data_IF_226423389799
#
_entry.id   IF_226423389799
#
_cell.length_a   1.000
_cell.length_b   1.000
_cell.length_c   1.000
_cell.angle_alpha   90.00
_cell.angle_beta   90.00
_cell.angle_gamma   90.00
#
_symmetry.space_group_name_H-M   'P 1'
#
loop_
_entity.id
_entity.type
_entity.pdbx_description
1 polymer ?
#
# COMPACT_ATOMS: atom_id res chain seq x y z
N UNK A 1 30.02 0.36 -57.43
CA UNK A 1 29.59 -0.76 -56.14
C UNK A 1 28.77 -0.69 -55.92
N UNK A 2 27.64 -1.27 -55.89
CA UNK A 2 26.25 -1.28 -55.09
C UNK A 2 26.25 -1.70 -54.20
N UNK A 3 25.20 -0.68 -53.23
CA UNK A 3 25.69 -0.81 -51.78
C UNK A 3 24.80 -1.80 -51.39
N UNK A 4 25.14 -2.67 -50.10
CA UNK A 4 24.22 -3.67 -49.58
C UNK A 4 22.65 -3.86 -49.78
N UNK A 5 22.15 -4.91 -50.49
CA UNK A 5 20.60 -4.39 -50.07
C UNK A 5 20.48 -5.19 -49.14
N UNK A 6 19.82 -4.06 -48.41
CA UNK A 6 19.01 -3.93 -46.53
C UNK A 6 18.07 -4.97 -46.95
N UNK A 7 18.11 -6.01 -46.17
CA UNK A 7 16.70 -6.89 -45.73
C UNK A 7 15.92 -5.67 -44.93
N UNK A 8 14.93 -4.97 -45.33
CA UNK A 8 13.88 -4.65 -44.47
C UNK A 8 13.25 -5.35 -43.70
N UNK A 9 12.63 -6.59 -43.82
CA UNK A 9 11.83 -7.68 -43.60
C UNK A 9 12.61 -8.79 -42.70
N UNK A 10 13.79 -9.03 -42.87
CA UNK A 10 14.25 -9.11 -41.63
C UNK A 10 14.93 -8.30 -40.30
N UNK A 11 15.02 -6.87 -40.65
CA UNK A 11 15.19 -6.19 -39.87
C UNK A 11 13.77 -5.99 -38.71
N UNK A 12 13.00 -6.09 -39.66
CA UNK A 12 11.52 -5.72 -39.08
C UNK A 12 11.46 -6.80 -38.02
N UNK A 13 11.15 -8.09 -38.87
CA UNK A 13 11.55 -9.61 -37.48
C UNK A 13 12.41 -9.81 -36.57
N UNK A 14 13.34 -9.22 -36.37
CA UNK A 14 14.50 -8.98 -35.46
C UNK A 14 14.10 -8.48 -34.55
N UNK A 15 13.15 -6.88 -34.48
CA UNK A 15 12.86 -5.83 -34.03
C UNK A 15 11.64 -6.33 -33.35
N UNK A 16 10.91 -6.73 -33.63
CA UNK A 16 9.60 -7.47 -33.34
C UNK A 16 10.26 -8.19 -31.93
N UNK A 17 10.84 -9.45 -32.49
CA UNK A 17 11.65 -10.64 -31.59
C UNK A 17 12.32 -9.84 -30.42
N UNK A 18 12.93 -8.85 -30.52
CA UNK A 18 13.82 -8.27 -29.07
C UNK A 18 13.03 -7.62 -28.40
N UNK A 19 11.65 -6.77 -29.26
CA UNK A 19 10.83 -6.30 -27.87
C UNK A 19 10.12 -7.19 -27.45
N UNK A 20 9.54 -8.67 -27.90
CA UNK A 20 9.30 -9.74 -27.22
C UNK A 20 10.05 -10.45 -25.96
N UNK A 21 11.10 -10.25 -26.12
CA UNK A 21 12.25 -11.23 -25.59
C UNK A 21 12.34 -9.87 -24.53
N UNK A 22 12.21 -8.59 -24.38
CA UNK A 22 12.32 -7.73 -23.16
C UNK A 22 11.01 -7.89 -22.36
N UNK A 23 10.01 -7.74 -22.94
CA UNK A 23 8.15 -8.00 -22.79
C UNK A 23 8.14 -9.33 -21.73
N UNK A 24 8.53 -10.37 -22.17
CA UNK A 24 9.11 -11.74 -21.45
C UNK A 24 9.98 -11.68 -20.53
N UNK A 25 11.10 -10.61 -20.38
CA UNK A 25 12.02 -10.04 -18.98
C UNK A 25 11.09 -9.77 -17.83
N UNK A 26 10.32 -8.61 -18.59
CA UNK A 26 9.27 -7.67 -17.51
C UNK A 26 8.53 -8.63 -17.24
N UNK A 27 8.21 -9.13 -17.67
CA UNK A 27 6.37 -10.14 -17.10
C UNK A 27 7.11 -11.11 -16.50
N UNK A 28 8.26 -11.67 -16.06
CA UNK A 28 9.52 -12.79 -15.47
C UNK A 28 9.28 -11.75 -14.06
N UNK A 29 9.96 -10.62 -14.17
CA UNK A 29 10.28 -9.98 -12.66
C UNK A 29 8.72 -9.22 -11.96
N UNK A 30 7.60 -8.88 -12.67
CA UNK A 30 6.42 -8.38 -12.24
C UNK A 30 5.59 -9.83 -11.56
N UNK A 31 5.84 -10.79 -12.18
CA UNK A 31 5.35 -12.24 -11.60
C UNK A 31 6.10 -12.44 -10.69
N UNK A 32 7.26 -12.19 -10.02
CA UNK A 32 8.25 -12.86 -9.26
C UNK A 32 8.87 -13.81 -9.33
N UNK A 33 9.27 -14.37 -10.96
CA UNK A 33 9.80 -15.43 -11.28
C UNK A 33 11.31 -15.10 -11.48
N UNK A 34 11.92 -13.97 -11.83
CA UNK A 34 13.40 -13.37 -11.40
C UNK A 34 13.01 -12.46 -10.52
N UNK A 35 14.17 -12.20 -9.90
CA UNK A 35 14.24 -10.49 -9.02
C UNK A 35 14.77 -10.12 -10.24
N UNK A 36 14.84 -8.41 -10.20
CA UNK A 36 15.44 -6.94 -10.79
C UNK A 36 16.77 -7.28 -10.68
N UNK A 37 17.63 -7.86 -9.67
CA UNK A 37 18.53 -7.81 -9.33
C UNK A 37 19.23 -9.13 -10.41
N UNK A 38 18.51 -10.25 -10.51
CA UNK A 38 19.13 -11.42 -11.24
C UNK A 38 19.25 -10.58 -12.89
N UNK A 39 18.27 -10.00 -12.68
CA UNK A 39 18.02 -9.43 -14.40
C UNK A 39 19.37 -8.45 -14.74
N UNK A 40 19.10 -7.33 -13.55
CA UNK A 40 20.36 -6.69 -13.83
C UNK A 40 21.62 -7.45 -13.49
N UNK A 41 21.78 -8.57 -13.13
CA UNK A 41 23.33 -9.05 -12.77
C UNK A 41 23.61 -10.13 -14.69
N UNK A 42 22.56 -10.70 -14.85
CA UNK A 42 22.71 -10.98 -16.31
C UNK A 42 22.62 -10.17 -17.62
N UNK A 43 22.17 -8.65 -17.40
CA UNK A 43 22.70 -7.75 -18.09
C UNK A 43 24.38 -7.61 -18.34
N UNK A 44 24.97 -7.31 -17.39
CA UNK A 44 26.27 -6.84 -16.86
C UNK A 44 27.49 -8.30 -17.18
N UNK A 45 26.67 -9.83 -17.13
CA UNK A 45 27.74 -10.73 -17.31
C UNK A 45 27.25 -11.01 -18.46
N UNK A 46 26.46 -10.58 -19.30
CA UNK A 46 25.87 -11.25 -20.63
C UNK A 46 26.30 -10.37 -21.70
N UNK A 47 26.13 -11.10 -22.97
CA UNK A 47 26.32 -10.21 -24.23
C UNK A 47 25.23 -8.95 -24.32
N UNK A 48 26.16 -8.04 -24.88
CA UNK A 48 25.67 -6.28 -25.37
C UNK A 48 24.12 -6.54 -25.83
N UNK A 49 24.01 -7.50 -26.89
CA UNK A 49 22.65 -7.55 -27.71
C UNK A 49 21.37 -8.37 -26.20
N UNK A 50 21.74 -8.76 -25.50
CA UNK A 50 20.73 -9.50 -24.91
C UNK A 50 19.57 -8.81 -24.06
N UNK A 51 18.28 -9.22 -23.76
CA UNK A 51 17.16 -8.66 -23.85
C UNK A 51 17.24 -7.91 -22.61
N UNK A 52 18.01 -8.76 -21.46
CA UNK A 52 18.30 -7.83 -20.56
C UNK A 52 19.49 -6.56 -20.04
N UNK A 53 20.26 -6.82 -21.18
CA UNK A 53 21.33 -5.75 -21.67
C UNK A 53 20.42 -4.34 -22.18
N UNK A 54 19.81 -4.79 -22.97
CA UNK A 54 18.59 -3.41 -23.96
C UNK A 54 17.95 -2.94 -22.76
N UNK A 55 17.45 -3.44 -22.12
CA UNK A 55 16.34 -2.83 -21.72
C UNK A 55 16.55 -1.68 -20.89
N UNK A 56 16.08 -0.83 -21.32
CA UNK A 56 15.88 0.73 -19.96
C UNK A 56 15.43 0.25 -18.73
N UNK A 57 16.56 1.18 -17.91
CA UNK A 57 16.65 0.99 -15.95
C UNK A 57 15.23 1.16 -16.33
N UNK A 58 14.46 2.45 -16.27
CA UNK A 58 13.09 2.81 -16.02
C UNK A 58 12.31 1.95 -16.28
N UNK A 59 12.06 1.16 -17.30
CA UNK A 59 11.38 -0.31 -17.61
C UNK A 59 11.24 -1.35 -16.67
N UNK A 60 12.95 -1.85 -16.27
CA UNK A 60 12.93 -2.50 -15.37
C UNK A 60 12.73 -2.43 -13.61
N UNK A 61 12.61 -1.18 -13.15
CA UNK A 61 12.56 -0.27 -11.89
C UNK A 61 10.38 -0.53 -12.26
N UNK A 62 10.41 -0.16 -12.90
CA UNK A 62 8.35 -0.28 -13.12
C UNK A 62 7.73 -1.81 -13.61
N UNK A 63 8.63 -2.38 -13.86
CA UNK A 63 8.83 -4.34 -13.86
C UNK A 63 8.64 -4.66 -12.31
N UNK A 64 9.28 -4.07 -11.38
CA UNK A 64 8.82 -4.49 -9.70
C UNK A 64 8.07 -4.13 -9.55
N UNK A 65 7.10 -5.25 -8.70
CA UNK A 65 5.53 -4.96 -8.16
C UNK A 65 6.01 -3.77 -6.82
N UNK A 66 4.69 -2.78 -6.94
CA UNK A 66 4.77 -2.10 -5.81
C UNK A 66 5.31 -0.32 -6.05
N UNK A 67 6.37 -0.68 -7.42
CA UNK A 67 7.61 0.63 -8.16
C UNK A 67 6.86 1.23 -9.00
N UNK A 68 5.70 1.93 -8.84
CA UNK A 68 5.04 2.84 -9.72
C UNK A 68 6.17 3.80 -10.75
N UNK A 69 5.17 4.33 -11.38
CA UNK A 69 6.34 5.11 -12.44
C UNK A 69 7.07 6.55 -11.71
N UNK A 70 6.29 7.14 -10.77
CA UNK A 70 6.88 8.72 -9.80
C UNK A 70 7.85 7.77 -9.12
N UNK A 71 7.91 6.48 -8.39
CA UNK A 71 9.05 6.09 -7.25
C UNK A 71 10.27 5.38 -8.43
N UNK A 72 10.07 4.95 -9.45
CA UNK A 72 10.91 4.53 -10.50
C UNK A 72 11.92 5.71 -10.90
N UNK A 73 10.89 7.00 -11.39
CA UNK A 73 11.40 8.37 -11.90
C UNK A 73 12.40 8.53 -10.32
N UNK A 74 11.97 8.59 -9.11
CA UNK A 74 12.64 9.07 -8.08
C UNK A 74 13.98 8.74 -7.66
N UNK A 75 14.21 6.97 -8.08
CA UNK A 75 14.87 6.15 -7.69
C UNK A 75 16.08 6.55 -9.03
N UNK A 76 15.75 6.46 -9.98
CA UNK A 76 16.39 7.13 -11.00
C UNK A 76 16.99 8.13 -11.03
N UNK A 77 16.67 9.33 -10.45
CA UNK A 77 17.26 10.30 -9.57
C UNK A 77 18.25 10.16 -8.45
N UNK A 78 17.66 9.68 -7.50
CA UNK A 78 18.42 9.44 -6.43
C UNK A 78 19.93 8.63 -6.76
N UNK A 79 19.95 7.56 -7.93
CA UNK A 79 21.11 6.76 -8.49
C UNK A 79 21.56 7.68 -9.40
N UNK A 80 21.64 8.71 -10.05
CA UNK A 80 21.96 9.57 -10.63
C UNK A 80 21.77 8.91 -12.76
N UNK A 81 20.77 7.82 -13.01
CA UNK A 81 20.81 7.35 -13.56
C UNK A 81 19.77 7.88 -14.90
N UNK A 82 19.98 8.32 -16.20
CA UNK A 82 19.27 9.32 -16.99
C UNK A 82 17.95 8.37 -17.53
N UNK A 83 17.16 8.52 -18.03
CA UNK A 83 16.08 8.03 -18.49
C UNK A 83 16.05 6.46 -19.93
N UNK A 84 17.20 7.52 -21.03
CA UNK A 84 17.53 7.04 -21.68
C UNK A 84 18.54 5.54 -21.12
N UNK A 85 18.95 5.62 -20.31
CA UNK A 85 19.99 4.61 -19.75
C UNK A 85 19.65 3.30 -20.18
N UNK A 86 20.21 1.93 -20.77
CA UNK A 86 19.95 0.66 -20.43
C UNK A 86 20.57 -0.27 -19.91
N UNK A 87 20.24 -1.41 -19.04
CA UNK A 87 20.80 -1.67 -17.79
C UNK A 87 22.02 -2.60 -18.43
N UNK A 88 22.59 -2.91 -19.53
CA UNK A 88 23.61 -3.18 -19.95
C UNK A 88 24.89 -2.02 -20.16
N UNK A 89 24.24 -0.53 -20.18
CA UNK A 89 25.38 0.37 -20.48
C UNK A 89 25.58 1.42 -19.47
N UNK A 90 25.37 0.82 -18.09
CA UNK A 90 25.73 1.20 -17.39
C UNK A 90 27.29 1.41 -16.93
N UNK A 91 27.52 2.55 -16.37
CA UNK A 91 28.27 2.58 -15.40
C UNK A 91 29.11 1.80 -14.45
N UNK A 92 30.14 1.69 -14.07
CA UNK A 92 30.54 0.77 -13.00
C UNK A 92 30.00 1.51 -11.71
N UNK A 93 29.88 2.74 -11.44
CA UNK A 93 29.43 3.35 -10.23
C UNK A 93 27.97 3.53 -10.16
N UNK A 94 27.25 3.29 -11.51
CA UNK A 94 25.85 3.35 -11.20
C UNK A 94 25.62 1.61 -11.38
N UNK A 95 26.64 0.78 -11.92
CA UNK A 95 26.10 -0.78 -11.33
C UNK A 95 25.92 -0.91 -9.72
N UNK A 96 26.93 -0.39 -9.47
CA UNK A 96 27.20 -0.61 -7.66
C UNK A 96 26.29 -0.23 -6.79
N UNK A 97 25.86 1.10 -7.49
CA UNK A 97 24.25 1.96 -6.65
C UNK A 97 22.98 1.18 -7.02
N UNK A 98 22.95 0.47 -8.28
CA UNK A 98 21.96 0.25 -8.58
C UNK A 98 21.67 -1.20 -8.19
N UNK A 99 23.09 -1.94 -7.88
CA UNK A 99 23.08 -3.37 -7.23
C UNK A 99 22.49 -3.17 -5.56
N UNK A 100 22.92 -2.06 -5.14
CA UNK A 100 22.67 -1.97 -3.66
C UNK A 100 21.14 -1.46 -3.39
N UNK A 101 20.63 -0.77 -4.15
CA UNK A 101 19.63 -0.55 -3.94
C UNK A 101 18.54 -1.60 -4.19
N UNK A 102 18.61 -2.47 -5.46
CA UNK A 102 17.94 -3.68 -6.17
C UNK A 102 17.79 -4.72 -4.93
N UNK A 103 19.68 -5.22 -4.05
CA UNK A 103 19.46 -5.47 -3.45
C UNK A 103 18.83 -5.58 -1.63
N UNK A 104 19.09 -4.55 -1.40
CA UNK A 104 18.22 -3.84 0.01
C UNK A 104 16.69 -3.85 -0.39
N UNK A 105 16.26 -3.87 -1.28
CA UNK A 105 14.75 -3.98 -1.53
C UNK A 105 14.63 -5.29 -1.80
N UNK A 106 15.09 -6.49 -2.41
CA UNK A 106 15.32 -7.59 -2.82
C UNK A 106 15.42 -8.39 -1.25
N UNK A 107 15.93 -7.81 -0.42
CA UNK A 107 16.31 -8.26 1.34
C UNK A 107 14.50 -8.01 1.89
N UNK A 108 14.25 -6.81 1.52
CA UNK A 108 13.14 -6.52 2.12
C UNK A 108 11.83 -7.39 1.48
N UNK A 109 11.94 -8.12 -0.03
CA UNK A 109 10.86 -8.52 -0.48
C UNK A 109 11.43 -10.40 0.04
N UNK A 110 12.01 -10.70 0.53
CA UNK A 110 11.80 -12.19 0.64
C UNK A 110 11.99 -12.00 2.16
N UNK A 111 11.92 -10.99 2.66
CA UNK A 111 10.84 -10.91 4.06
C UNK A 111 9.15 -11.34 3.13
N UNK A 112 8.81 -12.21 3.50
CA UNK A 112 7.05 -12.56 2.95
C UNK A 112 6.44 -11.31 3.32
N UNK A 113 5.20 -10.74 3.17
CA UNK A 113 4.85 -9.62 3.17
C UNK A 113 4.93 -9.86 5.21
N UNK A 114 5.10 -8.92 5.53
CA UNK A 114 5.49 -9.06 7.12
C UNK A 114 3.98 -9.15 7.64
N UNK A 115 2.96 -10.64 7.77
CA UNK A 115 1.98 -11.23 8.76
C UNK A 115 2.19 -10.28 9.77
N UNK A 116 0.99 -10.14 9.96
CA UNK A 116 0.82 -9.30 11.69
C UNK A 116 -0.50 -10.03 11.80
N UNK A 117 -0.48 -10.27 13.23
CA UNK A 117 -2.30 -10.33 13.71
C UNK A 117 -2.99 -9.41 14.57
N UNK A 118 -2.11 -8.23 13.92
CA UNK A 118 -2.63 -6.95 14.45
C UNK A 118 -2.00 -5.88 13.23
N UNK A 119 -3.35 -5.96 12.04
CA UNK A 119 -3.43 -4.60 11.22
C UNK A 119 -3.86 -3.49 11.35
N UNK A 120 -3.65 -2.63 10.65
CA UNK A 120 -4.13 -1.37 11.01
C UNK A 120 -4.78 -0.76 9.16
N UNK A 121 -6.01 -0.25 8.91
CA UNK A 121 -6.09 0.04 7.90
C UNK A 121 -6.61 1.24 8.05
N UNK A 122 -5.68 2.10 7.57
CA UNK A 122 -5.84 3.61 7.69
C UNK A 122 -5.76 4.05 6.13
N UNK A 123 -6.38 5.30 5.57
CA UNK A 123 -6.11 6.25 4.26
C UNK A 123 -7.08 7.58 4.45
N UNK A 124 -6.82 8.18 3.30
CA UNK A 124 -8.04 9.54 2.84
C UNK A 124 -9.20 9.46 4.01
N UNK A 125 -9.91 10.63 4.16
CA UNK A 125 -11.78 10.21 4.01
C UNK A 125 -12.15 9.96 3.04
N UNK A 126 -13.29 9.30 2.80
CA UNK A 126 -14.38 8.78 1.86
C UNK A 126 -13.06 7.88 0.71
N UNK A 127 -12.07 7.22 1.11
CA UNK A 127 -11.42 6.09 0.47
C UNK A 127 -12.21 4.98 0.11
N UNK A 128 -13.03 4.71 1.22
CA UNK A 128 -13.71 3.26 1.53
C UNK A 128 -13.17 2.18 2.50
N UNK A 129 -12.63 3.01 3.39
CA UNK A 129 -12.56 2.42 4.82
C UNK A 129 -12.77 1.59 5.71
N UNK A 130 -14.47 1.94 5.69
CA UNK A 130 -15.53 1.37 6.06
C UNK A 130 -16.43 0.33 5.21
N UNK A 131 -16.21 0.73 3.80
CA UNK A 131 -16.84 -0.76 3.10
C UNK A 131 -15.79 -1.52 2.69
N UNK A 132 -14.84 -2.04 2.70
CA UNK A 132 -13.36 -2.81 3.29
C UNK A 132 -13.70 -3.31 4.05
N UNK A 133 -13.51 -2.55 5.52
CA UNK A 133 -13.75 -3.46 6.69
C UNK A 133 -15.70 -4.13 6.72
N UNK A 134 -16.04 -3.51 6.45
CA UNK A 134 -17.39 -4.05 6.04
C UNK A 134 -17.76 -5.71 5.75
N UNK A 135 -16.98 -5.54 4.56
CA UNK A 135 -16.77 -6.63 3.42
C UNK A 135 -15.68 -7.97 4.39
N UNK A 136 -14.72 -7.22 4.70
CA UNK A 136 -13.72 -8.25 5.92
C UNK A 136 -14.61 -8.49 6.99
N UNK A 137 -15.25 -7.89 7.64
CA UNK A 137 -16.64 -8.54 8.74
C UNK A 137 -17.34 -9.64 8.08
N UNK A 138 -17.97 -9.39 7.04
CA UNK A 138 -18.57 -10.33 6.65
C UNK A 138 -18.34 -11.68 5.90
N UNK A 139 -17.16 -11.55 5.11
CA UNK A 139 -16.93 -12.46 4.21
C UNK A 139 -15.42 -13.56 5.26
N UNK A 140 -15.18 -12.74 6.10
CA UNK A 140 -13.96 -13.51 7.04
C UNK A 140 -14.03 -13.44 8.32
N UNK A 141 -14.89 -14.28 8.96
CA UNK A 141 -15.37 -14.06 10.03
C UNK A 141 -13.77 -14.64 11.46
N UNK A 142 -12.77 -14.81 10.93
CA UNK A 142 -11.93 -15.18 11.95
C UNK A 142 -11.21 -13.91 12.31
N UNK A 143 -11.52 -13.09 10.93
CA UNK A 143 -10.72 -11.77 11.90
C UNK A 143 -11.94 -10.48 12.52
N UNK A 144 -11.20 -10.26 13.65
CA UNK A 144 -11.65 -9.52 14.76
C UNK A 144 -11.71 -8.25 14.25
N UNK A 145 -12.93 -7.66 13.48
CA UNK A 145 -12.84 -5.87 13.82
C UNK A 145 -13.23 -5.40 14.91
N UNK A 146 -12.40 -4.63 15.34
CA UNK A 146 -11.96 -3.81 16.39
C UNK A 146 -13.31 -2.65 16.04
N UNK A 147 -13.97 -2.23 17.27
CA UNK A 147 -14.68 -1.34 17.29
C UNK A 147 -14.68 -0.23 18.50
N UNK A 148 -14.19 0.74 17.87
CA UNK A 148 -13.94 2.11 18.49
C UNK A 148 -14.92 2.71 19.58
N UNK A 149 -14.36 3.07 20.74
CA UNK A 149 -15.35 4.03 21.43
C UNK A 149 -15.70 5.82 20.98
N UNK A 150 -16.98 5.98 21.21
CA UNK A 150 -16.93 7.71 20.89
C UNK A 150 -17.14 8.55 21.46
N UNK A 151 -17.56 9.67 22.53
CA UNK A 151 -18.67 10.37 22.72
C UNK A 151 -19.43 11.36 21.76
N UNK A 152 -19.21 11.41 21.03
CA UNK A 152 -20.41 11.42 19.73
C UNK A 152 -21.62 10.57 19.69
N UNK A 153 -22.55 11.23 19.98
CA UNK A 153 -23.94 10.54 19.79
C UNK A 153 -24.27 9.49 18.39
N UNK A 154 -25.37 8.24 18.51
CA UNK A 154 -24.95 7.29 17.20
C UNK A 154 -25.79 7.96 16.58
N UNK A 155 -25.43 8.22 14.99
CA UNK A 155 -26.01 8.41 13.61
C UNK A 155 -27.17 7.74 13.54
N UNK A 156 -27.85 7.79 12.67
CA UNK A 156 -29.20 6.85 12.56
C UNK A 156 -28.51 5.91 11.63
N UNK A 157 -29.09 4.41 11.99
CA UNK A 157 -28.80 3.13 11.35
C UNK A 157 -27.46 2.61 12.05
N UNK A 158 -26.37 3.28 13.14
CA UNK A 158 -25.53 2.89 13.68
C UNK A 158 -26.12 1.97 14.92
N UNK A 159 -25.21 0.96 15.52
CA UNK A 159 -25.72 0.27 16.40
C UNK A 159 -24.70 -0.03 17.27
N UNK A 160 -24.73 0.10 19.11
CA UNK A 160 -24.21 -0.05 20.09
C UNK A 160 -23.04 -1.05 19.74
N UNK A 161 -22.02 -1.51 20.18
CA UNK A 161 -20.84 -2.33 19.78
C UNK A 161 -21.00 -3.10 18.55
N UNK A 162 -21.33 -2.90 17.76
CA UNK A 162 -20.70 -3.02 16.34
C UNK A 162 -20.25 -2.28 15.56
N UNK A 163 -20.62 -1.01 15.62
CA UNK A 163 -20.14 0.14 14.69
C UNK A 163 -19.32 1.17 15.53
N UNK A 164 -19.97 1.72 17.09
CA UNK A 164 -19.34 2.06 18.05
C UNK A 164 -19.83 1.86 19.31
N UNK A 165 -18.62 1.68 20.70
CA UNK A 165 -19.39 1.92 21.94
C UNK A 165 -19.39 3.21 22.36
N UNK A 166 -20.62 3.89 22.38
CA UNK A 166 -20.93 5.29 22.03
C UNK A 166 -21.61 5.35 24.01
N UNK A 167 -19.88 5.94 24.37
CA UNK A 167 -19.87 6.35 25.57
C UNK A 167 -19.57 7.92 26.05
N UNK A 168 -20.56 8.85 27.42
CA UNK A 168 -20.38 9.74 27.77
C UNK A 168 -18.80 9.98 27.85
N UNK A 169 -18.30 11.43 28.05
CA UNK A 169 -17.14 12.28 28.22
C UNK A 169 -16.69 11.64 29.11
N UNK A 170 -17.75 11.40 30.44
CA UNK A 170 -17.14 10.91 32.25
C UNK A 170 -16.38 10.01 31.69
N UNK A 171 -17.16 8.36 30.93
CA UNK A 171 -17.34 7.48 31.00
C UNK A 171 -15.38 7.35 30.23
N UNK A 172 -15.62 7.97 28.70
CA UNK A 172 -14.23 8.02 27.84
C UNK A 172 -13.00 8.54 28.86
N UNK A 173 -13.17 9.47 29.98
CA UNK A 173 -11.93 10.06 30.79
C UNK A 173 -11.88 8.90 31.61
N UNK A 174 -12.61 8.35 32.52
CA UNK A 174 -12.42 6.84 32.95
C UNK A 174 -11.57 5.78 32.52
N UNK A 175 -11.87 5.53 31.35
CA UNK A 175 -11.14 4.56 30.39
C UNK A 175 -9.77 5.03 30.06
N UNK A 176 -9.72 6.53 29.65
CA UNK A 176 -8.21 7.06 29.84
C UNK A 176 -7.58 6.88 30.91
N UNK A 177 -8.11 6.96 32.11
CA UNK A 177 -7.65 7.03 33.76
C UNK A 177 -6.81 5.61 34.03
N UNK A 178 -7.75 4.35 33.68
CA UNK A 178 -7.99 3.22 33.65
C UNK A 178 -6.60 2.49 32.93
N UNK A 179 -6.18 3.02 31.49
CA UNK A 179 -5.63 2.77 30.65
C UNK A 179 -5.88 2.27 29.91
N UNK A 180 -7.17 1.84 28.82
CA UNK A 180 -8.46 1.32 28.67
C UNK A 180 -8.21 1.50 27.05
N UNK A 181 -7.14 2.53 26.50
CA UNK A 181 -7.12 2.65 25.20
C UNK A 181 -6.17 2.41 24.86
N UNK A 182 -5.78 1.99 23.58
CA UNK A 182 -4.88 1.25 22.64
C UNK A 182 -4.18 2.65 22.24
N UNK A 183 -5.49 3.67 21.56
CA UNK A 183 -4.83 5.06 21.06
C UNK A 183 -6.11 5.65 21.56
N UNK A 184 -6.34 7.01 21.37
CA UNK A 184 -7.68 7.60 21.56
C UNK A 184 -7.50 9.33 20.72
N UNK A 185 -8.33 10.24 20.07
CA UNK A 185 -7.82 11.41 19.76
C UNK A 185 -9.47 11.99 19.85
N UNK A 186 -9.02 13.25 19.84
CA UNK A 186 -10.03 14.19 19.73
C UNK A 186 -10.15 14.93 18.13
N UNK A 187 -11.47 14.55 17.61
CA UNK A 187 -11.54 14.99 16.04
C UNK A 187 -12.53 15.97 15.95
N UNK A 188 -12.35 17.07 15.08
CA UNK A 188 -13.00 18.29 14.50
C UNK A 188 -12.89 18.85 16.34
N UNK A 189 -12.44 19.12 17.36
CA UNK A 189 -12.50 19.90 18.44
C UNK A 189 -14.14 19.32 18.73
N UNK A 190 -14.92 18.12 19.04
CA UNK A 190 -15.91 18.17 19.12
C UNK A 190 -16.37 16.89 19.82
N UNK A 191 -15.68 15.75 19.13
CA UNK A 191 -15.90 14.21 19.16
C UNK A 191 -14.85 13.64 19.48
N UNK A 192 -14.25 12.97 20.67
CA UNK A 192 -13.25 12.01 21.00
C UNK A 192 -13.86 10.51 20.70
N UNK A 193 -12.79 9.47 19.89
CA UNK A 193 -12.40 8.68 19.19
C UNK A 193 -11.33 7.94 20.00
N UNK A 194 -11.50 6.23 20.46
CA UNK A 194 -10.52 5.89 20.91
C UNK A 194 -10.60 4.30 20.27
N UNK A 195 -9.72 3.66 20.48
CA UNK A 195 -9.46 2.07 20.47
C UNK A 195 -9.51 1.29 21.90
N UNK A 196 -10.55 0.78 22.23
CA UNK A 196 -10.60 -0.04 23.33
C UNK A 196 -9.43 -1.09 23.33
N UNK A 197 -8.61 -1.49 23.96
CA UNK A 197 -7.31 -2.17 23.96
C UNK A 197 -7.91 -3.66 24.49
N UNK A 198 -8.42 -3.84 25.71
CA UNK A 198 -9.20 -5.33 26.33
C UNK A 198 -9.16 -6.06 25.37
N UNK A 199 -10.62 -5.80 24.17
CA UNK A 199 -10.72 -7.33 23.10
C UNK A 199 -9.47 -7.16 21.82
N UNK A 200 -8.69 -6.44 21.47
CA UNK A 200 -7.51 -6.94 21.12
C UNK A 200 -6.33 -7.32 21.84
N UNK A 201 -6.02 -7.39 22.99
CA UNK A 201 -5.10 -7.91 23.60
C UNK A 201 -5.59 -9.65 24.27
N UNK A 202 -6.96 -9.46 24.09
CA UNK A 202 -7.46 -11.33 24.13
C UNK A 202 -7.53 -11.75 22.99
N UNK A 203 -8.21 -11.10 22.28
CA UNK A 203 -8.70 -11.64 20.74
C UNK A 203 -6.68 -11.98 20.21
N UNK A 204 -6.18 -11.26 20.58
CA UNK A 204 -4.53 -11.63 20.07
C UNK A 204 -4.09 -12.60 21.16
N UNK A 205 -4.75 -13.04 22.29
CA UNK A 205 -4.11 -13.82 23.07
C UNK A 205 -4.46 -14.59 23.09
N UNK A 206 -5.87 -15.16 21.78
CA UNK A 206 -6.60 -16.37 21.22
C UNK A 206 -5.88 -16.92 20.09
N UNK A 207 -5.04 -15.97 19.64
CA UNK A 207 -3.89 -15.92 18.47
C UNK A 207 -5.02 -15.83 17.37
N UNK A 208 -6.01 -15.06 17.36
CA UNK A 208 -6.58 -14.45 16.52
C UNK A 208 -6.41 -12.92 15.83
N UNK A 209 -6.03 -13.14 14.45
CA UNK A 209 -6.17 -11.46 13.53
C UNK A 209 -7.10 -10.78 13.80
N UNK A 210 -6.69 -9.05 14.10
CA UNK A 210 -7.32 -8.11 14.40
C UNK A 210 -6.96 -7.21 13.52
N UNK A 211 -7.96 -6.66 12.81
CA UNK A 211 -8.27 -5.29 12.14
C UNK A 211 -8.77 -4.03 12.51
N UNK A 212 -7.85 -2.85 12.72
CA UNK A 212 -8.05 -1.67 13.56
C UNK A 212 -8.25 -0.69 12.18
N UNK A 213 -9.86 -0.19 11.83
CA UNK A 213 -9.85 0.70 11.00
C UNK A 213 -9.86 2.24 11.88
N UNK A 214 -9.04 2.47 11.55
CA UNK A 214 -8.64 4.20 12.31
C UNK A 214 -8.11 4.92 11.94
N UNK A 215 -7.48 6.46 12.10
CA UNK A 215 -7.34 7.13 11.30
C UNK A 215 -5.79 7.14 10.86
N UNK A 216 -5.40 8.53 10.55
CA UNK A 216 -3.88 8.34 10.79
C UNK A 216 -3.20 8.86 12.13
N UNK A 217 -3.82 9.57 12.85
CA UNK A 217 -2.95 10.10 13.79
C UNK A 217 -3.13 8.88 14.95
N UNK A 218 -4.04 8.01 14.78
CA UNK A 218 -4.31 6.59 15.37
C UNK A 218 -3.86 5.87 15.20
N UNK A 219 -3.30 5.59 13.89
CA UNK A 219 -2.64 4.66 13.51
C UNK A 219 -0.88 4.86 13.82
N UNK A 220 -0.09 6.24 13.60
CA UNK A 220 0.35 6.26 14.12
C UNK A 220 0.49 5.96 16.25
N UNK A 221 -0.22 6.52 16.83
CA UNK A 221 -0.20 6.25 18.08
C UNK A 221 -0.02 4.69 18.68
N UNK A 222 -0.88 3.87 17.39
CA UNK A 222 -0.87 2.30 17.87
C UNK A 222 0.89 1.76 17.11
N UNK A 223 1.49 2.38 16.16
CA UNK A 223 2.74 1.56 15.70
C UNK A 223 3.61 2.23 16.83
N UNK A 224 4.16 3.19 17.69
CA UNK A 224 4.47 3.96 18.61
C UNK A 224 4.22 3.07 19.85
N UNK A 225 2.95 2.26 20.24
CA UNK A 225 2.79 1.05 21.12
C UNK A 225 2.72 -0.38 21.10
N UNK A 226 2.73 -0.35 19.83
CA UNK A 226 2.47 -1.93 19.21
C UNK A 226 3.62 -1.86 18.02
N UNK A 227 4.98 -1.65 18.15
CA UNK A 227 5.73 -1.64 16.80
C UNK A 227 5.26 -2.92 15.71
N UNK A 228 5.11 -4.24 15.88
CA UNK A 228 4.84 -5.54 15.51
C UNK A 228 3.25 -5.24 14.76
N UNK A 229 2.27 -4.01 14.98
CA UNK A 229 1.66 -4.05 13.45
C UNK A 229 2.00 -3.15 12.76
N UNK A 230 1.37 -4.13 11.74
CA UNK A 230 1.29 -3.84 10.20
C UNK A 230 0.50 -2.45 9.84
N UNK A 231 1.14 -1.42 9.35
CA UNK A 231 0.30 -0.37 8.99
C UNK A 231 0.37 -0.49 7.12
N UNK A 232 -1.36 -0.52 6.95
CA UNK A 232 -1.97 -0.69 5.68
C UNK A 232 -2.69 0.80 5.21
N UNK A 233 -2.16 1.25 4.39
CA UNK A 233 -2.50 2.40 3.72
C UNK A 233 -3.42 2.32 2.66
N UNK A 234 -4.97 2.24 2.45
CA UNK A 234 -6.28 2.02 1.64
C UNK A 234 -5.57 3.11 0.37
N UNK A 235 -5.62 3.53 -0.83
CA UNK A 235 -5.20 4.44 -1.97
C UNK A 235 -6.43 4.45 -2.39
N UNK A 236 -7.33 5.66 -3.05
CA UNK A 236 -8.37 5.56 -4.25
C UNK A 236 -7.43 5.17 -5.22
N UNK A 237 -8.35 4.78 -6.57
CA UNK A 237 -7.73 4.21 -7.58
C UNK A 237 -7.07 5.62 -8.58
N UNK A 238 -7.63 6.59 -8.03
CA UNK A 238 -7.34 8.28 -8.85
C UNK A 238 -7.70 9.09 -7.66
N UNK A 239 -6.68 10.22 -7.95
CA UNK A 239 -7.46 12.05 -7.10
C UNK A 239 -8.40 12.21 -7.61
N UNK A 240 -8.95 12.17 -8.58
CA UNK A 240 -10.28 12.23 -9.29
C UNK A 240 -11.51 11.38 -8.37
N UNK A 241 -11.57 10.36 -8.30
CA UNK A 241 -12.44 9.17 -7.83
C UNK A 241 -12.33 9.44 -6.19
N UNK A 242 -11.36 10.05 -5.75
CA UNK A 242 -11.49 10.70 -4.04
C UNK A 242 -12.20 11.50 -4.05
N UNK A 243 -12.55 13.15 -4.93
CA UNK A 243 -12.82 14.18 -5.59
C UNK A 243 -14.37 13.78 -5.14
N UNK A 244 -14.72 13.13 -5.99
CA UNK A 244 -15.86 12.80 -6.36
C UNK A 244 -16.92 12.13 -5.44
N UNK A 245 -16.28 11.07 -4.57
CA UNK A 245 -16.71 10.32 -3.33
C UNK A 245 -16.63 11.40 -2.20
N UNK A 246 -15.75 12.64 -1.78
CA UNK A 246 -16.29 13.96 -1.03
C UNK A 246 -17.04 14.50 -1.18
N UNK A 247 -17.09 15.17 -2.58
CA UNK A 247 -18.41 16.23 -2.98
C UNK A 247 -19.47 15.48 -3.20
N UNK A 248 -19.38 14.35 -3.83
CA UNK A 248 -20.85 13.36 -4.18
C UNK A 248 -21.98 13.48 -3.39
N UNK A 249 -22.26 14.12 -2.03
CA UNK A 249 -23.10 13.97 -1.51
C UNK A 249 -24.49 15.30 -1.11
N UNK A 250 -23.63 16.20 -2.05
CA UNK A 250 -24.28 17.84 -2.70
C UNK A 250 -24.84 18.51 -1.04
N UNK A 251 -24.39 18.50 -0.22
CA UNK A 251 -25.22 18.54 1.09
C UNK A 251 -24.12 20.08 1.61
N UNK A 252 -23.20 20.07 1.17
CA UNK A 252 -22.19 21.11 2.09
C UNK A 252 -21.59 22.37 0.84
N UNK A 253 -21.27 23.20 1.94
CA UNK A 253 -20.78 24.51 1.57
C UNK A 253 -19.75 24.06 0.79
N UNK A 254 -19.21 25.20 -0.45
CA UNK A 254 -17.86 25.34 -1.19
C UNK A 254 -16.74 25.21 0.11
N UNK A 255 -17.11 26.13 0.96
CA UNK A 255 -15.54 25.89 2.20
C UNK A 255 -15.58 24.76 2.76
N UNK A 256 -16.74 23.97 2.98
CA UNK A 256 -16.13 22.16 3.75
C UNK A 256 -15.72 21.72 2.87
N UNK A 257 -16.34 21.79 1.37
CA UNK A 257 -15.75 20.92 0.54
C UNK A 257 -14.18 21.40 0.20
N UNK A 258 -14.08 22.65 0.07
CA UNK A 258 -12.37 23.21 0.06
C UNK A 258 -11.31 22.19 1.42
N UNK A 259 -11.87 22.51 2.27
CA UNK A 259 -11.55 22.03 3.76
C UNK A 259 -10.91 20.56 3.75
N UNK A 260 -12.23 19.64 3.06
CA UNK A 260 -11.87 18.12 3.15
C UNK A 260 -10.85 17.77 2.10
N UNK A 261 -11.25 18.67 1.20
CA UNK A 261 -10.06 18.37 0.05
C UNK A 261 -8.80 18.39 0.38
N UNK A 262 -8.74 20.00 0.89
CA UNK A 262 -7.36 20.02 1.58
C UNK A 262 -6.78 19.23 2.83
N UNK A 263 -7.39 18.81 3.38
CA UNK A 263 -7.61 17.52 4.58
C UNK A 263 -7.11 15.77 3.95
N UNK A 264 -8.03 15.91 2.62
CA UNK A 264 -7.72 14.56 2.16
C UNK A 264 -6.19 14.22 1.25
N UNK A 265 -5.92 15.88 0.80
CA UNK A 265 -4.45 15.89 0.36
C UNK A 265 -3.29 15.65 1.53
N UNK A 266 -3.14 16.36 2.74
CA UNK A 266 -2.20 15.90 4.01
C UNK A 266 -2.26 14.66 4.34
N UNK A 267 -3.84 14.02 3.95
CA UNK A 267 -3.74 12.58 4.29
C UNK A 267 -3.30 11.57 3.36
N UNK A 268 -3.28 12.03 2.21
CA UNK A 268 -2.56 11.19 0.86
C UNK A 268 -1.22 11.12 0.87
N UNK A 269 -0.80 12.29 1.16
CA UNK A 269 0.85 12.68 1.89
C UNK A 269 1.27 11.68 2.90
N UNK A 270 0.69 11.75 3.67
CA UNK A 270 1.32 10.31 4.94
C UNK A 270 1.34 8.89 4.24
N UNK A 271 0.97 8.56 3.08
CA UNK A 271 1.34 7.07 2.44
C UNK A 271 2.38 6.71 2.67
N UNK A 272 3.42 7.43 2.85
CA UNK A 272 4.87 6.78 2.97
C UNK A 272 5.42 6.19 4.13
N UNK A 273 4.88 6.53 5.13
CA UNK A 273 4.69 6.40 6.61
C UNK A 273 4.25 4.68 6.43
N UNK A 274 3.47 4.49 5.90
CA UNK A 274 2.74 2.69 6.34
C UNK A 274 3.91 1.81 5.16
N UNK A 275 3.49 1.05 5.84
CA UNK A 275 4.38 -0.47 5.39
C UNK A 275 4.05 -0.79 4.29
N UNK A 276 2.48 -1.34 3.98
CA UNK A 276 1.82 -1.53 2.69
C UNK A 276 0.86 -0.44 2.31
N UNK A 277 0.45 -0.46 0.83
CA UNK A 277 -0.14 0.40 0.06
C UNK A 277 -1.14 -0.42 -0.46
N UNK A 278 -2.41 -0.20 -0.36
CA UNK A 278 -3.48 -1.05 -1.19
C UNK A 278 -4.35 -0.01 -2.01
N UNK A 279 -4.55 -0.24 -3.03
CA UNK A 279 -5.50 0.55 -3.67
C UNK A 279 -6.74 0.31 -4.28
N UNK A 280 -8.04 0.44 -3.63
CA UNK A 280 -8.98 0.05 -3.36
C UNK A 280 -9.75 0.27 -4.91
N UNK A 281 -9.47 -0.60 -5.65
CA UNK A 281 -10.33 -0.03 -7.47
C UNK A 281 -11.43 -0.89 -7.02
N UNK A 282 -11.90 -2.31 -6.32
CA UNK A 282 -12.72 -2.96 -6.11
C UNK A 282 -12.80 -3.25 -4.68
N UNK A 283 -13.94 -3.62 -4.13
CA UNK A 283 -13.84 -3.74 -2.35
C UNK A 283 -13.10 -5.33 -2.05
N UNK A 284 -13.77 -6.36 -2.73
CA UNK A 284 -13.67 -7.34 -2.97
C UNK A 284 -12.52 -8.10 -2.79
N UNK A 285 -11.42 -7.30 -4.44
CA UNK A 285 -9.84 -7.45 -4.19
C UNK A 285 -9.20 -6.69 -2.90
N UNK A 286 -9.85 -5.15 -2.22
CA UNK A 286 -8.85 -4.97 -1.55
C UNK A 286 -8.94 -5.66 0.09
N UNK A 287 -9.93 -5.83 -0.23
CA UNK A 287 -10.61 -6.87 1.16
C UNK A 287 -9.67 -8.02 1.23
N UNK A 288 -9.08 -8.58 0.16
CA UNK A 288 -8.83 -10.11 0.38
C UNK A 288 -7.11 -9.45 0.30
N UNK A 289 -6.60 -8.61 -0.52
CA UNK A 289 -5.19 -7.61 -0.34
C UNK A 289 -4.93 -7.64 1.34
N UNK A 290 -5.95 -7.00 1.90
CA UNK A 290 -5.70 -6.97 3.31
C UNK A 290 -5.52 -8.11 4.16
N UNK A 291 -6.40 -9.06 4.20
CA UNK A 291 -6.60 -10.32 4.66
C UNK A 291 -5.60 -10.95 4.58
N UNK A 292 -4.79 -11.25 3.50
CA UNK A 292 -3.75 -11.65 2.78
C UNK A 292 -2.36 -11.56 4.12
N UNK A 293 -2.23 -10.40 4.43
CA UNK A 293 -1.30 -9.40 5.79
C UNK A 293 -1.61 -9.90 6.78
N UNK A 294 -2.79 -11.04 7.21
CA UNK A 294 -3.04 -11.36 8.62
C UNK A 294 -2.54 -12.30 8.52
N UNK A 295 -2.15 -12.80 9.55
CA UNK A 295 -1.55 -14.07 9.99
C UNK A 295 -2.90 -15.00 10.33
N UNK A 296 -3.77 -15.50 9.58
CA UNK A 296 -5.55 -15.60 9.58
C UNK A 296 -4.90 -17.33 9.85
N UNK A 297 -4.93 -17.90 10.96
CA UNK A 297 -4.68 -19.41 10.70
C UNK A 297 -5.79 -20.54 9.67
N UNK A 298 -4.69 -21.03 8.34
CA UNK A 298 -5.42 -21.89 7.58
C UNK A 298 -6.83 -22.44 8.60
N UNK A 299 -7.64 -21.68 8.37
CA UNK A 299 -9.03 -22.61 8.83
C UNK A 299 -9.14 -23.95 7.44
N UNK A 300 -9.09 -25.48 8.24
CA UNK A 300 -9.39 -26.32 7.37
C UNK A 300 -10.48 -26.51 6.31
N UNK A 301 -10.55 -26.66 5.22
CA UNK A 301 -11.92 -26.69 4.44
C UNK A 301 -12.08 -27.92 4.22
#
# INVERSE_FOLDING_TARGET
MKPPEVDRAAGSRAAVAARRARAEVKRQVAARERTALDVAEAAWAGEPGAPEATLRVSELLRSIPGLGPTRAARVMGDLRIADAKRVGGLGSRQRVALREYLAGRDARQDEAPTRSRLVVLAGPTAVGKGTVSRHIREEYPDVLLSVSATTRPPRPGEVEGEHYYFVSDAEFDAMIARGEFLEYATVHNQSRYGTPRPPIDRALAEGKSVLLEIDLQGARAVKERMPEALLVFLLPPTWEELVRRLIGRGTESAEEQARRLETAKIELAAQDEFDVKIVNRDVGQAAAEVVELLDVPATGR
#
